data_IF_775927640316
#
_entry.id   IF_775927640316
#
_cell.length_a   1.000
_cell.length_b   1.000
_cell.length_c   1.000
_cell.angle_alpha   90.00
_cell.angle_beta   90.00
_cell.angle_gamma   90.00
#
_symmetry.space_group_name_H-M   'P 1'
#
loop_
_entity.id
_entity.type
_entity.pdbx_description
1 polymer ?
#
# COMPACT_ATOMS: atom_id res chain seq x y z
N UNK A 1 -18.60 25.08 22.28
CA UNK A 1 -17.94 23.97 22.99
C UNK A 1 -18.44 23.16 21.63
N UNK A 2 -16.73 22.36 21.49
CA UNK A 2 -16.27 21.70 19.97
C UNK A 2 -16.05 20.23 20.75
N UNK A 3 -17.33 19.30 20.51
CA UNK A 3 -16.93 18.07 20.58
C UNK A 3 -15.71 17.78 19.77
N UNK A 4 -14.78 17.62 20.10
CA UNK A 4 -13.57 16.93 19.31
C UNK A 4 -13.55 15.33 19.25
N UNK A 5 -14.69 14.71 18.47
CA UNK A 5 -14.93 13.22 18.32
C UNK A 5 -13.33 13.26 17.50
N UNK A 6 -12.29 12.78 18.34
CA UNK A 6 -11.03 11.95 17.94
C UNK A 6 -11.30 10.83 17.21
N UNK A 7 -10.85 10.97 15.73
CA UNK A 7 -10.96 9.64 15.03
C UNK A 7 -10.41 8.62 15.40
N UNK A 8 -11.33 7.33 15.80
CA UNK A 8 -10.74 6.27 16.69
C UNK A 8 -9.57 5.80 16.17
N UNK A 9 -8.06 5.56 17.13
CA UNK A 9 -6.73 5.32 16.65
C UNK A 9 -7.18 3.75 16.78
N UNK A 10 -6.49 3.83 15.34
CA UNK A 10 -6.13 2.48 14.34
C UNK A 10 -5.12 2.03 14.99
N UNK A 11 -4.71 2.07 15.71
CA UNK A 11 -3.48 1.86 16.49
C UNK A 11 -3.53 0.25 15.80
N UNK A 12 -2.23 0.22 15.04
CA UNK A 12 -1.62 -1.11 14.48
C UNK A 12 -1.60 -2.05 16.04
N UNK A 13 -2.07 -3.44 15.88
CA UNK A 13 -2.23 -4.32 17.17
C UNK A 13 -0.50 -4.55 17.59
N UNK A 14 -0.20 -4.44 19.07
CA UNK A 14 1.47 -4.75 19.41
C UNK A 14 1.18 -5.78 18.94
N UNK A 15 2.66 -6.32 18.94
CA UNK A 15 3.33 -7.23 18.72
C UNK A 15 2.81 -8.90 19.56
N UNK A 16 2.07 -8.57 20.90
CA UNK A 16 1.50 -8.88 22.13
C UNK A 16 -0.17 -9.44 21.67
N UNK A 17 -0.62 -8.90 20.63
CA UNK A 17 -1.88 -9.04 20.27
C UNK A 17 -2.12 -9.63 18.87
N UNK A 18 -1.04 -9.86 18.09
CA UNK A 18 -1.13 -10.55 17.13
C UNK A 18 -1.74 -12.08 17.63
N UNK A 19 -3.52 -12.70 17.04
CA UNK A 19 -3.42 -13.68 17.00
C UNK A 19 -2.20 -15.01 16.95
N UNK A 20 -1.86 -16.19 17.84
CA UNK A 20 -1.32 -17.14 17.98
C UNK A 20 -1.71 -18.17 16.75
N UNK A 21 -2.79 -18.00 15.62
CA UNK A 21 -3.36 -18.90 14.68
C UNK A 21 -2.57 -18.58 13.35
N UNK A 22 -2.30 -17.00 13.84
CA UNK A 22 -1.71 -16.46 12.45
C UNK A 22 -0.64 -16.73 12.44
N UNK A 23 0.06 -16.45 13.57
CA UNK A 23 1.62 -17.54 13.37
C UNK A 23 1.93 -18.69 12.94
N UNK A 24 0.90 -19.45 13.72
CA UNK A 24 0.76 -21.01 12.98
C UNK A 24 1.02 -21.24 11.86
N UNK A 25 -0.20 -20.26 11.36
CA UNK A 25 -0.58 -20.48 9.75
C UNK A 25 0.74 -19.99 8.67
N UNK A 26 1.58 -18.36 9.19
CA UNK A 26 2.64 -18.41 8.55
C UNK A 26 3.72 -19.45 8.58
N UNK A 27 4.18 -20.42 10.01
CA UNK A 27 4.72 -20.99 10.34
C UNK A 27 4.61 -21.95 8.87
N UNK A 28 3.27 -22.73 9.10
CA UNK A 28 2.82 -23.78 8.16
C UNK A 28 3.04 -23.38 6.42
N UNK A 29 3.04 -22.42 6.08
CA UNK A 29 3.02 -21.95 4.74
C UNK A 29 4.23 -21.58 4.51
N UNK A 30 5.58 -21.21 5.30
CA UNK A 30 6.95 -20.74 5.18
C UNK A 30 7.56 -21.84 5.33
N UNK A 31 7.08 -23.17 6.14
CA UNK A 31 7.86 -24.51 6.39
C UNK A 31 8.75 -24.38 7.56
N UNK A 32 8.77 -23.28 8.18
CA UNK A 32 9.47 -22.85 9.79
C UNK A 32 8.89 -22.10 10.64
N UNK A 33 9.50 -22.52 11.69
CA UNK A 33 8.84 -22.11 13.13
C UNK A 33 9.36 -20.22 12.72
N UNK A 34 8.27 -19.73 13.51
CA UNK A 34 8.33 -18.49 13.10
C UNK A 34 8.00 -17.35 14.95
N UNK A 35 8.85 -16.54 15.01
CA UNK A 35 9.04 -15.92 16.73
C UNK A 35 9.01 -14.59 16.19
N UNK A 36 7.65 -13.74 16.87
CA UNK A 36 7.63 -12.13 16.69
C UNK A 36 9.55 -12.09 17.43
N UNK A 37 10.15 -10.83 16.82
CA UNK A 37 11.13 -9.88 16.93
C UNK A 37 11.12 -8.41 17.55
N UNK A 38 10.49 -7.93 16.83
CA UNK A 38 9.95 -6.54 17.16
C UNK A 38 8.95 -6.22 16.47
N UNK A 39 8.16 -4.68 16.66
CA UNK A 39 7.49 -4.32 15.77
C UNK A 39 8.42 -3.01 15.05
N UNK A 40 8.13 -3.03 13.77
CA UNK A 40 8.62 -2.21 13.34
C UNK A 40 7.97 -0.20 12.98
N UNK A 41 9.29 0.85 13.24
CA UNK A 41 8.26 2.03 13.31
C UNK A 41 7.34 2.85 11.84
N UNK A 42 6.97 3.01 12.08
CA UNK A 42 6.04 4.00 10.87
C UNK A 42 4.65 2.86 10.72
N UNK A 43 4.43 3.44 9.57
CA UNK A 43 3.03 2.48 8.94
C UNK A 43 1.42 3.55 9.68
N UNK A 44 0.32 4.19 9.10
CA UNK A 44 -0.89 4.81 9.61
C UNK A 44 -1.99 3.65 9.97
N UNK A 45 -2.25 2.21 9.00
CA UNK A 45 -3.05 1.61 8.79
C UNK A 45 -3.00 0.29 9.59
N UNK A 46 -1.71 -0.49 9.48
CA UNK A 46 -1.47 -2.23 9.89
C UNK A 46 0.09 -1.96 10.23
N UNK A 47 0.41 -2.05 11.46
CA UNK A 47 1.90 -2.13 11.76
C UNK A 47 2.57 -3.05 11.18
N UNK A 48 3.56 -2.99 11.13
CA UNK A 48 4.77 -4.04 9.92
C UNK A 48 5.63 -4.52 11.38
N UNK A 49 5.47 -6.08 11.68
CA UNK A 49 6.23 -7.02 12.80
C UNK A 49 7.37 -7.34 11.85
N UNK A 50 8.49 -7.34 12.75
CA UNK A 50 9.94 -7.84 12.38
C UNK A 50 9.59 -9.24 13.27
N UNK A 51 10.10 -10.56 12.07
CA UNK A 51 10.00 -11.94 12.74
C UNK A 51 11.13 -12.33 12.67
N UNK A 52 11.67 -13.73 13.25
CA UNK A 52 12.74 -14.54 13.02
C UNK A 52 12.02 -15.81 12.51
N UNK A 53 12.69 -16.04 11.47
CA UNK A 53 11.73 -17.37 10.91
C UNK A 53 13.63 -18.29 11.42
N UNK A 54 12.69 -19.75 11.76
CA UNK A 54 14.12 -20.73 11.69
C UNK A 54 14.78 -21.14 10.84
N UNK A 55 16.25 -20.95 10.94
CA UNK A 55 17.25 -21.33 9.95
C UNK A 55 17.34 -20.07 8.76
N UNK A 56 16.41 -18.78 8.92
CA UNK A 56 16.91 -17.89 7.88
C UNK A 56 16.73 -16.38 8.84
N UNK A 57 16.89 -15.58 7.58
CA UNK A 57 17.39 -14.11 8.04
C UNK A 57 15.52 -14.11 8.72
N UNK A 58 15.98 -12.73 9.19
CA UNK A 58 14.55 -11.80 9.37
C UNK A 58 13.75 -11.82 8.24
N UNK A 59 12.17 -11.17 8.72
CA UNK A 59 11.50 -11.24 7.55
C UNK A 59 10.44 -10.07 8.17
N UNK A 60 9.31 -9.70 7.64
CA UNK A 60 8.18 -8.52 7.59
C UNK A 60 7.24 -9.43 7.71
N UNK A 61 6.20 -9.51 8.76
CA UNK A 61 5.11 -9.49 8.72
C UNK A 61 3.92 -8.76 8.95
N UNK A 62 3.38 -8.07 8.04
CA UNK A 62 1.90 -7.62 8.32
C UNK A 62 0.81 -8.82 7.85
N UNK A 63 -0.40 -8.04 9.19
CA UNK A 63 -1.78 -9.10 9.83
C UNK A 63 -2.29 -7.94 10.32
N UNK A 64 -3.65 -8.13 9.16
CA UNK A 64 -4.89 -7.09 9.40
C UNK A 64 -6.53 -8.25 9.55
N UNK A 65 -6.86 -7.39 10.13
CA UNK A 65 -8.47 -7.85 10.63
C UNK A 65 -8.91 -8.30 9.30
N UNK A 66 -9.31 -9.42 9.27
CA UNK A 66 -10.81 -9.90 8.13
C UNK A 66 -11.51 -9.03 8.10
N UNK A 67 -11.62 -8.08 7.34
CA UNK A 67 -13.24 -7.19 7.34
C UNK A 67 -13.74 -7.19 5.95
N UNK A 68 -13.02 -7.49 4.76
CA UNK A 68 -14.15 -7.40 3.57
C UNK A 68 -13.43 -8.83 3.18
N UNK A 69 -14.37 -9.04 2.21
CA UNK A 69 -14.49 -10.87 1.59
C UNK A 69 -13.11 -11.17 0.31
N UNK A 70 -12.89 -9.67 0.08
CA UNK A 70 -11.90 -10.04 -1.35
C UNK A 70 -10.30 -9.60 -0.71
N UNK A 71 -10.17 -9.30 0.68
CA UNK A 71 -8.68 -8.55 1.28
C UNK A 71 -7.76 -9.65 0.73
N UNK A 72 -8.19 -11.03 1.03
CA UNK A 72 -7.23 -12.12 0.56
C UNK A 72 -6.67 -12.15 -1.27
N UNK A 73 -7.47 -11.84 -1.96
CA UNK A 73 -7.30 -11.45 -3.41
C UNK A 73 -6.42 -10.07 -3.66
N UNK A 74 -6.94 -9.41 -3.18
CA UNK A 74 -5.75 -8.16 -2.81
C UNK A 74 -4.60 -8.68 -2.35
N UNK A 75 -4.70 -9.33 -1.43
CA UNK A 75 -2.81 -9.76 -0.92
C UNK A 75 -2.44 -10.44 -2.15
N UNK A 76 -3.07 -11.64 -2.30
CA UNK A 76 -2.39 -12.38 -3.82
C UNK A 76 -2.16 -11.72 -4.98
N UNK A 77 -2.77 -10.78 -5.31
CA UNK A 77 -2.40 -9.85 -6.49
C UNK A 77 -1.47 -9.17 -6.29
N UNK A 78 -1.43 -8.76 -5.43
CA UNK A 78 -0.20 -7.81 -4.40
C UNK A 78 1.35 -8.65 -4.90
N UNK A 79 1.05 -10.06 -4.54
CA UNK A 79 2.45 -10.78 -4.69
C UNK A 79 2.78 -11.28 -5.89
N UNK A 80 1.78 -11.16 -7.03
CA UNK A 80 2.39 -11.45 -7.92
C UNK A 80 2.53 -10.26 -8.93
N UNK A 81 2.34 -8.92 -8.80
CA UNK A 81 2.95 -7.86 -9.14
C UNK A 81 4.03 -7.72 -8.55
N UNK A 82 4.96 -8.25 -6.73
CA UNK A 82 6.04 -8.13 -6.74
C UNK A 82 6.53 -9.52 -7.50
N UNK A 83 6.14 -10.19 -7.70
CA UNK A 83 6.89 -11.12 -8.45
C UNK A 83 7.35 -10.98 -9.93
N UNK A 84 6.26 -10.40 -10.63
CA UNK A 84 6.96 -9.35 -11.95
C UNK A 84 7.57 -8.93 -12.05
N UNK A 85 7.43 -7.86 -11.14
CA UNK A 85 8.22 -6.61 -11.21
C UNK A 85 9.93 -6.41 -10.59
N UNK A 86 9.99 -7.58 -9.94
CA UNK A 86 11.35 -8.30 -8.97
C UNK A 86 12.24 -8.87 -10.20
N UNK A 87 11.02 -9.80 -11.05
CA UNK A 87 11.90 -10.31 -12.22
C UNK A 87 12.80 -9.28 -13.53
N UNK A 88 12.34 -7.71 -12.86
CA UNK A 88 12.33 -6.70 -14.05
C UNK A 88 13.55 -6.01 -13.00
N UNK A 89 14.28 -6.15 -11.70
CA UNK A 89 14.78 -5.51 -11.24
C UNK A 89 14.43 -4.22 -10.16
N UNK A 90 13.05 -4.50 -10.30
CA UNK A 90 12.82 -3.59 -9.42
C UNK A 90 12.85 -3.62 -8.27
N UNK A 91 13.16 -3.03 -7.04
CA UNK A 91 13.66 -3.10 -5.93
C UNK A 91 12.65 -3.00 -4.73
N UNK A 92 11.92 -3.79 -4.73
CA UNK A 92 11.22 -4.26 -3.90
C UNK A 92 11.47 -6.02 -3.01
N UNK A 93 11.02 -6.22 -1.80
CA UNK A 93 11.53 -7.13 -1.09
C UNK A 93 10.50 -8.19 -1.68
N UNK A 94 11.29 -9.57 -1.55
CA UNK A 94 10.69 -10.86 -2.17
C UNK A 94 9.36 -11.09 -0.97
N UNK A 95 7.96 -11.35 -1.40
CA UNK A 95 7.01 -12.02 -0.96
C UNK A 95 7.48 -13.95 -0.42
N UNK A 96 7.37 -13.85 0.44
CA UNK A 96 7.52 -15.23 1.25
C UNK A 96 6.46 -16.07 1.41
N UNK A 97 5.69 -15.30 1.62
CA UNK A 97 4.00 -16.06 1.54
C UNK A 97 2.89 -14.96 1.63
N UNK A 98 1.92 -15.34 1.45
CA UNK A 98 0.28 -14.66 1.87
C UNK A 98 -0.68 -15.90 2.11
N UNK A 99 -1.43 -15.41 3.39
CA UNK A 99 -2.40 -16.12 3.85
C UNK A 99 -3.53 -15.73 4.74
N UNK A 100 -4.35 -16.54 4.98
CA UNK A 100 -5.95 -15.72 5.38
C UNK A 100 -5.72 -17.18 6.57
N UNK A 101 -6.06 -16.53 8.15
CA UNK A 101 -7.03 -17.88 9.04
C UNK A 101 -8.56 -17.55 9.19
N UNK A 102 -9.20 -17.53 9.94
CA UNK A 102 -11.02 -17.32 9.72
C UNK A 102 -10.69 -15.11 10.24
N UNK A 103 -9.49 -14.88 11.02
CA UNK A 103 -9.75 -13.83 11.77
C UNK A 103 -9.25 -12.75 10.80
N UNK A 104 -7.90 -13.06 10.23
CA UNK A 104 -6.95 -11.98 9.74
C UNK A 104 -6.42 -12.24 8.19
N UNK A 105 -5.71 -11.68 6.88
CA UNK A 105 -5.28 -11.43 6.23
C UNK A 105 -3.63 -11.03 6.72
N UNK A 106 -2.76 -12.00 6.31
CA UNK A 106 -1.07 -11.59 6.61
C UNK A 106 -0.55 -11.74 4.98
N UNK A 107 0.62 -10.88 5.39
CA UNK A 107 1.38 -10.92 3.74
C UNK A 107 3.03 -10.86 4.82
N UNK A 108 3.67 -12.26 4.30
CA UNK A 108 5.51 -11.55 4.80
C UNK A 108 6.28 -11.64 3.55
N UNK A 109 7.03 -11.03 3.88
CA UNK A 109 7.87 -10.53 2.87
C UNK A 109 9.55 -10.35 3.37
N UNK A 110 10.86 -10.80 3.14
CA UNK A 110 12.29 -10.06 3.66
C UNK A 110 12.55 -8.71 3.66
N UNK A 111 12.89 -8.94 4.96
CA UNK A 111 13.32 -8.10 5.76
C UNK A 111 14.59 -6.98 5.48
N UNK A 112 14.74 -6.25 4.64
CA UNK A 112 15.81 -5.30 4.41
C UNK A 112 16.31 -4.17 5.53
N UNK A 113 17.44 -4.48 5.86
CA UNK A 113 18.37 -3.84 7.11
C UNK A 113 18.67 -2.48 6.54
N UNK A 114 17.37 -1.48 6.29
CA UNK A 114 17.48 0.21 5.79
C UNK A 114 16.66 0.79 6.42
N UNK A 115 16.61 1.93 6.58
CA UNK A 115 15.72 3.38 6.65
C UNK A 115 14.83 3.51 6.11
N UNK A 116 13.70 4.03 5.69
CA UNK A 116 12.66 5.03 5.28
C UNK A 116 13.99 6.38 5.11
N UNK A 117 13.71 6.98 3.63
CA UNK A 117 14.22 8.19 3.24
C UNK A 117 14.37 9.31 4.30
N UNK A 118 14.49 9.84 4.90
CA UNK A 118 14.36 10.81 6.18
C UNK A 118 14.08 11.99 5.19
N UNK A 119 14.53 12.47 4.18
CA UNK A 119 14.36 13.96 2.90
C UNK A 119 14.84 13.43 1.17
N UNK A 120 14.00 13.75 0.51
CA UNK A 120 14.23 13.17 -0.95
C UNK A 120 15.28 14.46 -1.64
N UNK A 121 16.73 13.89 -1.32
CA UNK A 121 17.72 14.55 -2.31
C UNK A 121 17.75 14.46 -3.72
N UNK A 122 18.37 15.45 -4.34
CA UNK A 122 18.48 15.15 -5.78
C UNK A 122 18.72 13.77 -6.72
N UNK A 123 19.78 13.25 -5.55
CA UNK A 123 20.39 11.94 -5.89
C UNK A 123 19.05 11.21 -5.71
N UNK A 124 18.25 10.76 -4.81
CA UNK A 124 17.15 10.26 -4.66
C UNK A 124 16.32 9.99 -5.62
N UNK A 125 15.78 11.53 -6.14
CA UNK A 125 14.62 11.67 -6.55
C UNK A 125 14.97 11.08 -8.43
N UNK A 126 16.36 11.33 -8.45
CA UNK A 126 17.36 10.48 -9.87
C UNK A 126 16.81 9.15 -9.75
N UNK A 127 17.38 8.43 -8.77
CA UNK A 127 17.28 6.96 -8.60
C UNK A 127 15.37 6.63 -8.92
N UNK A 128 14.96 7.09 -7.95
CA UNK A 128 13.17 7.45 -7.99
C UNK A 128 12.87 7.28 -9.39
N UNK A 129 13.09 8.39 -10.40
CA UNK A 129 12.65 8.15 -11.22
C UNK A 129 13.03 7.17 -12.57
N UNK A 130 14.63 6.63 -12.12
CA UNK A 130 14.73 4.94 -13.07
C UNK A 130 14.19 4.21 -12.30
N UNK A 131 13.79 3.86 -11.36
CA UNK A 131 12.85 3.03 -10.64
C UNK A 131 11.51 2.91 -11.17
N UNK A 132 10.47 4.46 -11.47
CA UNK A 132 9.84 4.83 -12.08
C UNK A 132 9.51 4.28 -13.27
N UNK A 133 10.58 3.99 -14.23
CA UNK A 133 10.72 3.86 -15.18
C UNK A 133 10.42 2.13 -15.83
N UNK A 134 10.97 1.34 -14.54
CA UNK A 134 10.74 0.02 -14.73
C UNK A 134 9.34 -0.39 -14.79
N UNK A 135 8.72 0.62 -14.70
CA UNK A 135 7.23 0.09 -14.43
C UNK A 135 6.43 0.76 -15.27
N UNK A 136 6.95 0.92 -16.61
CA UNK A 136 6.26 1.31 -18.32
C UNK A 136 6.23 0.23 -18.93
N UNK A 137 4.76 0.14 -18.93
CA UNK A 137 3.96 -0.93 -19.67
C UNK A 137 3.88 -2.37 -19.06
N UNK A 138 4.24 -2.31 -17.78
CA UNK A 138 4.10 -3.20 -16.72
C UNK A 138 3.06 -3.85 -15.78
N UNK A 139 1.76 -3.31 -16.34
CA UNK A 139 0.72 -3.62 -15.87
C UNK A 139 0.49 -5.20 -15.88
N UNK A 140 0.24 -5.97 -15.06
CA UNK A 140 0.08 -7.35 -15.06
C UNK A 140 -1.11 -7.47 -14.31
N UNK A 141 -1.49 -6.74 -13.70
CA UNK A 141 -3.23 -7.20 -12.79
C UNK A 141 -4.48 -6.27 -13.24
N UNK A 142 -5.48 -6.22 -13.46
CA UNK A 142 -6.30 -5.23 -13.88
C UNK A 142 -6.85 -4.50 -12.25
N UNK A 143 -6.11 -3.77 -12.04
CA UNK A 143 -6.64 -2.72 -10.70
C UNK A 143 -6.43 -1.57 -11.24
N UNK A 144 -7.05 -0.75 -11.44
CA UNK A 144 -7.17 0.33 -12.26
C UNK A 144 -7.02 1.52 -11.30
N UNK A 145 -6.30 1.95 -10.33
CA UNK A 145 -6.16 3.44 -9.95
C UNK A 145 -6.77 4.72 -10.26
N UNK A 146 -6.01 5.09 -11.20
CA UNK A 146 -6.58 5.65 -12.42
C UNK A 146 -8.25 6.37 -12.15
N UNK A 147 -8.69 5.56 -12.42
CA UNK A 147 -10.41 5.41 -12.65
C UNK A 147 -10.76 5.33 -11.10
N UNK A 148 -10.19 4.86 -10.26
CA UNK A 148 -10.70 4.63 -8.80
C UNK A 148 -11.04 6.36 -8.62
N UNK A 149 -9.50 6.89 -8.70
CA UNK A 149 -9.27 8.58 -7.98
C UNK A 149 -10.30 9.41 -8.83
N UNK A 150 -10.44 9.53 -10.05
CA UNK A 150 -11.44 9.94 -11.03
C UNK A 150 -12.87 9.83 -10.68
N UNK A 151 -13.19 8.95 -10.18
CA UNK A 151 -14.61 8.43 -10.06
C UNK A 151 -15.10 9.32 -8.92
N UNK A 152 -14.06 9.19 -7.60
CA UNK A 152 -13.99 9.44 -6.45
C UNK A 152 -14.16 11.05 -6.58
N UNK A 153 -13.40 11.87 -7.49
CA UNK A 153 -13.31 13.07 -7.97
C UNK A 153 -14.30 13.69 -8.29
N UNK A 154 -15.15 12.79 -9.07
CA UNK A 154 -16.39 13.04 -10.31
C UNK A 154 -17.29 12.99 -9.03
N UNK A 155 -17.40 12.01 -8.39
CA UNK A 155 -19.02 11.48 -7.86
C UNK A 155 -19.39 10.85 -8.03
N UNK A 156 -18.93 10.08 -9.52
CA UNK A 156 -19.38 8.89 -9.84
C UNK A 156 -19.76 7.65 -9.21
N UNK A 157 -20.61 7.07 -9.13
CA UNK A 157 -20.81 5.79 -8.43
C UNK A 157 -19.86 4.73 -9.17
N UNK A 158 -19.11 4.16 -7.88
CA UNK A 158 -18.69 2.96 -8.02
C UNK A 158 -19.60 1.59 -8.32
N UNK A 159 -19.38 0.65 -8.84
CA UNK A 159 -19.57 -0.46 -8.66
C UNK A 159 -19.95 -1.25 -7.10
N UNK A 160 -20.76 -2.07 -6.88
CA UNK A 160 -21.05 -2.77 -6.06
C UNK A 160 -19.64 -2.75 -4.37
N UNK A 161 -18.63 -2.61 -5.35
CA UNK A 161 -17.36 -2.86 -3.68
C UNK A 161 -16.95 -1.43 -3.45
N UNK A 162 -17.52 -0.59 -3.52
CA UNK A 162 -17.10 0.47 -2.89
C UNK A 162 -17.66 0.83 -1.47
N UNK A 163 -16.41 0.91 -0.22
CA UNK A 163 -17.43 0.76 1.39
C UNK A 163 -17.92 2.15 1.32
N UNK A 164 -19.49 2.05 2.03
CA UNK A 164 -20.33 3.51 2.05
C UNK A 164 -19.29 4.29 3.01
N UNK A 165 -18.08 4.17 3.50
CA UNK A 165 -17.40 4.97 4.39
C UNK A 165 -16.82 5.85 3.10
N UNK A 166 -16.18 5.52 1.59
CA UNK A 166 -15.59 6.29 1.42
C UNK A 166 -16.35 7.71 0.59
N UNK A 167 -17.45 7.25 -0.02
CA UNK A 167 -18.46 8.27 -0.45
C UNK A 167 -19.12 9.13 0.70
N UNK A 168 -18.97 8.43 2.19
CA UNK A 168 -19.40 9.27 3.04
C UNK A 168 -18.32 10.65 3.18
N UNK A 169 -16.81 9.91 3.15
CA UNK A 169 -15.96 10.45 3.53
C UNK A 169 -15.83 12.14 2.18
N UNK A 170 -16.56 11.54 1.46
CA UNK A 170 -16.20 12.73 -0.08
C UNK A 170 -17.48 13.61 0.31
N UNK A 171 -18.98 13.29 0.79
CA UNK A 171 -19.74 14.01 0.95
C UNK A 171 -19.09 14.82 2.27
N UNK A 172 -18.68 14.31 3.35
CA UNK A 172 -18.24 15.11 4.44
C UNK A 172 -17.12 16.02 4.09
N UNK A 173 -16.38 15.56 3.24
CA UNK A 173 -15.61 17.05 3.15
C UNK A 173 -16.05 18.14 2.04
N UNK A 174 -16.92 17.68 1.44
CA UNK A 174 -17.96 19.22 0.82
C UNK A 174 -18.58 19.60 1.92
N UNK A 175 -18.98 18.57 3.07
CA UNK A 175 -20.10 19.91 4.06
C UNK A 175 -18.60 20.37 5.05
N UNK A 176 -17.20 20.30 4.97
CA UNK A 176 -16.19 20.70 6.20
C UNK A 176 -16.43 21.91 6.24
N UNK A 177 -16.28 23.05 5.40
CA UNK A 177 -16.13 24.29 4.97
C UNK A 177 -16.47 24.69 3.78
N UNK A 178 -16.67 26.42 3.77
CA UNK A 178 -17.09 26.91 1.93
C UNK A 178 -15.65 27.37 1.09
N UNK A 179 -14.19 27.10 1.89
CA UNK A 179 -13.03 26.78 1.01
C UNK A 179 -12.83 25.12 1.10
N UNK A 180 -13.30 24.18 1.49
CA UNK A 180 -12.77 22.82 0.65
C UNK A 180 -13.81 22.50 0.18
N UNK A 181 -15.32 22.79 0.20
CA UNK A 181 -16.64 22.63 -0.77
C UNK A 181 -16.08 23.13 -2.50
N UNK A 182 -15.47 24.52 -2.09
CA UNK A 182 -15.03 25.31 -3.47
C UNK A 182 -13.93 24.40 -4.09
N UNK A 183 -12.86 23.29 -3.17
CA UNK A 183 -11.70 22.69 -3.54
C UNK A 183 -12.05 21.74 -4.34
N UNK A 184 -12.90 20.95 -3.85
CA UNK A 184 -14.06 19.87 -4.46
C UNK A 184 -14.52 20.33 -5.94
N UNK A 185 -15.23 21.16 -5.45
CA UNK A 185 -16.04 21.78 -7.02
C UNK A 185 -15.11 21.81 -8.37
N UNK A 186 -14.04 22.70 -7.83
CA UNK A 186 -12.93 23.12 -8.64
C UNK A 186 -12.01 21.49 -9.39
N UNK A 187 -11.97 20.90 -8.10
CA UNK A 187 -11.57 19.50 -8.54
C UNK A 187 -12.13 18.74 -9.58
N UNK A 188 -13.57 18.76 -9.34
CA UNK A 188 -14.59 18.14 -10.47
C UNK A 188 -14.48 18.51 -11.65
N UNK A 189 -14.50 20.03 -11.94
CA UNK A 189 -14.53 20.51 -13.24
C UNK A 189 -13.32 20.10 -13.60
N UNK A 190 -12.00 20.27 -13.20
CA UNK A 190 -11.02 19.67 -14.01
C UNK A 190 -11.13 18.29 -14.05
N UNK A 191 -11.34 17.43 -13.60
CA UNK A 191 -11.61 15.66 -13.92
C UNK A 191 -12.79 15.83 -14.89
N UNK A 192 -13.70 16.59 -15.46
CA UNK A 192 -14.64 16.62 -16.46
C UNK A 192 -13.62 16.59 -17.63
N UNK A 193 -12.78 17.65 -17.57
CA UNK A 193 -11.94 18.33 -18.99
C UNK A 193 -11.05 17.55 -19.01
N UNK A 194 -10.52 16.20 -17.99
CA UNK A 194 -9.36 15.35 -17.85
C UNK A 194 -10.15 13.74 -17.65
N UNK A 195 -10.56 13.16 -18.41
CA UNK A 195 -11.04 11.45 -18.26
C UNK A 195 -9.86 10.92 -18.36
N UNK A 196 -9.88 9.64 -17.66
CA UNK A 196 -9.18 8.67 -17.04
C UNK A 196 -8.50 8.17 -19.02
N UNK A 197 -7.04 7.71 -18.74
CA UNK A 197 -6.38 7.45 -19.51
C UNK A 197 -7.61 6.11 -20.42
N UNK A 198 -7.51 6.11 -21.95
CA UNK A 198 -8.09 4.40 -22.09
C UNK A 198 -7.21 3.36 -21.71
N UNK A 199 -6.54 3.20 -22.01
CA UNK A 199 -5.26 2.63 -21.57
C UNK A 199 -4.54 2.93 -20.03
N UNK A 200 -4.21 2.13 -19.66
CA UNK A 200 -3.50 2.20 -18.36
C UNK A 200 -2.33 0.70 -17.93
N UNK A 201 -1.52 1.24 -19.41
CA UNK A 201 -0.24 -0.05 -19.28
C UNK A 201 1.01 0.00 -18.42
N UNK A 202 0.79 0.69 -17.35
CA UNK A 202 1.96 0.58 -16.43
C UNK A 202 2.10 0.01 -14.94
N UNK A 203 2.41 -0.60 -14.27
CA UNK A 203 2.74 -0.56 -12.75
C UNK A 203 2.26 0.49 -12.32
N UNK A 204 1.48 0.19 -11.37
CA UNK A 204 1.32 1.48 -10.46
C UNK A 204 1.83 1.04 -8.81
N UNK A 205 2.49 1.75 -8.29
CA UNK A 205 2.90 1.45 -6.58
C UNK A 205 1.76 1.32 -5.66
N UNK A 206 1.01 3.02 -6.54
CA UNK A 206 -0.51 3.40 -5.91
C UNK A 206 0.35 4.13 -4.14
N UNK A 207 1.21 4.17 -3.52
CA UNK A 207 1.39 4.75 -2.00
C UNK A 207 2.98 4.41 -2.37
N UNK A 208 3.47 5.77 -3.24
CA UNK A 208 4.97 5.65 -3.49
C UNK A 208 5.42 7.24 -2.54
N UNK A 209 5.65 6.92 -1.46
CA UNK A 209 5.68 7.92 -0.73
C UNK A 209 7.16 8.03 0.22
N UNK A 210 7.96 8.94 0.36
CA UNK A 210 9.13 8.64 1.18
C UNK A 210 9.47 7.74 2.13
N UNK A 211 8.65 7.49 3.36
CA UNK A 211 8.34 6.57 4.16
C UNK A 211 8.08 4.91 3.56
N UNK A 212 8.45 5.06 2.20
CA UNK A 212 7.75 3.53 1.60
C UNK A 212 9.16 3.61 0.80
N UNK A 213 9.87 4.32 0.77
CA UNK A 213 11.51 4.23 0.32
C UNK A 213 12.43 3.81 1.51
N UNK A 214 12.99 2.93 1.35
CA UNK A 214 14.29 2.25 1.82
C UNK A 214 15.55 2.61 1.28
N UNK A 215 16.24 3.62 2.01
CA UNK A 215 17.61 4.13 2.04
C UNK A 215 18.64 3.40 2.84
N UNK A 216 19.91 3.40 2.02
CA UNK A 216 21.18 2.92 3.01
C UNK A 216 21.89 3.51 2.35
N UNK A 217 23.14 4.21 2.89
CA UNK A 217 23.80 4.89 1.83
C UNK A 217 24.17 5.08 0.96
N UNK A 218 22.98 6.61 1.18
CA UNK A 218 22.60 7.49 0.02
C UNK A 218 21.94 6.89 -1.33
N UNK A 219 21.78 5.46 -1.38
CA UNK A 219 21.01 4.57 -2.47
C UNK A 219 19.64 3.78 -1.95
N UNK A 220 19.19 4.29 -3.01
CA UNK A 220 17.27 3.17 -2.49
C UNK A 220 17.64 1.98 -2.83
N UNK A 221 17.34 0.84 -1.97
CA UNK A 221 18.04 -0.50 -1.91
C UNK A 221 16.50 -1.10 -1.85
N UNK A 222 15.33 -0.27 -1.57
CA UNK A 222 14.10 -1.20 -1.74
C UNK A 222 12.35 0.03 -1.47
N UNK A 223 11.74 -0.43 -2.39
CA UNK A 223 10.80 0.11 -2.21
C UNK A 223 9.52 -0.76 -1.58
N UNK A 224 8.51 -0.23 -0.65
CA UNK A 224 8.12 -1.43 0.19
C UNK A 224 6.62 -0.75 0.13
N UNK A 225 5.76 -1.74 0.72
CA UNK A 225 4.41 -1.41 0.79
C UNK A 225 3.93 -1.33 0.13
N UNK A 226 3.73 -2.31 -1.04
CA UNK A 226 2.89 -2.36 -2.20
C UNK A 226 1.83 -3.67 -2.16
N UNK A 227 1.17 -3.19 -1.16
CA UNK A 227 -0.25 -4.17 -0.93
C UNK A 227 -1.50 -2.90 -1.63
N UNK A 228 -1.24 -2.14 -2.27
CA UNK A 228 -2.07 -1.30 -3.13
C UNK A 228 -1.34 -1.36 -4.60
N UNK A 229 -0.23 -2.32 -5.43
CA UNK A 229 -0.40 -1.88 -6.79
C UNK A 229 -0.82 -2.36 -7.68
N UNK A 230 -1.17 -2.01 -8.39
CA UNK A 230 -1.83 -2.43 -9.53
C UNK A 230 -1.70 -2.01 -11.11
N UNK A 231 -2.40 -1.18 -11.78
CA UNK A 231 -2.64 -0.42 -13.32
C UNK A 231 -2.96 0.17 -12.83
N UNK A 232 -2.61 1.44 -14.05
CA UNK A 232 -2.51 2.66 -14.08
C UNK A 232 -1.50 3.45 -15.22
N UNK A 233 -1.41 4.74 -15.02
CA UNK A 233 -0.02 5.73 -15.27
C UNK A 233 0.60 5.95 -14.06
N UNK A 234 2.23 5.41 -14.66
CA UNK A 234 3.15 5.44 -13.31
C UNK A 234 3.28 6.83 -13.13
N UNK A 235 2.80 7.83 -13.18
CA UNK A 235 2.88 9.44 -13.26
C UNK A 235 2.24 9.64 -12.03
N UNK A 236 0.85 8.72 -11.86
CA UNK A 236 0.68 8.76 -10.44
C UNK A 236 1.34 8.54 -9.14
N UNK A 237 2.55 7.48 -9.17
CA UNK A 237 3.03 7.59 -8.14
C UNK A 237 4.05 8.65 -7.78
N UNK A 238 4.61 9.30 -9.26
CA UNK A 238 5.32 10.63 -9.05
C UNK A 238 4.37 11.96 -8.19
N UNK A 239 3.19 11.42 -8.05
CA UNK A 239 2.73 12.71 -7.17
C UNK A 239 2.25 12.22 -5.86
N UNK A 240 2.80 11.10 -4.86
CA UNK A 240 3.01 11.16 -3.87
C UNK A 240 4.35 11.03 -3.15
N UNK A 241 5.50 11.37 -4.16
CA UNK A 241 7.12 11.51 -3.57
C UNK A 241 6.73 12.94 -3.52
#
# INVERSE_FOLDING_TARGET
MSDDEALPDHAAPHPEELPAEVLDDVASVVGAEVTLFSRLPGGFDVGAMRVQLAGRAHAVLKAWPRARPNQLDEALRAQRVVEHMRRRGYPTPACLGVGATATHVWHLMDFVDAAPAPELTPSLVEQLMEITELQAGQASEPYDHWSYAWRLATGQEYGQDLAPSLSRAVAGLSGYSSLVSALVERLRLVCVDVPPPREAPDMVHADLNPSNVLVRDGAVVAVVDVGNAGSGTRATDLTTL
#
